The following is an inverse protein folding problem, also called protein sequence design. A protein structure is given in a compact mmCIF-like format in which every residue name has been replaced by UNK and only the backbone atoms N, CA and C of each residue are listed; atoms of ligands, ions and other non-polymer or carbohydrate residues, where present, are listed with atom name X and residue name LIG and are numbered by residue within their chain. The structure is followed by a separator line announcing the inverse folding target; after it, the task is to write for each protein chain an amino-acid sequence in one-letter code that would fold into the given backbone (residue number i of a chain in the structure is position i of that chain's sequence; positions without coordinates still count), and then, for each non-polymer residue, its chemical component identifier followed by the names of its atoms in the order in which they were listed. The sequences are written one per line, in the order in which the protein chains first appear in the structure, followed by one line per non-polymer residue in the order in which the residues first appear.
data_IF_330882561267
#
_entry.id   IF_330882561267
#
_cell.length_a   1.000
_cell.length_b   1.000
_cell.length_c   1.000
_cell.angle_alpha   90.00
_cell.angle_beta   90.00
_cell.angle_gamma   90.00
#
_symmetry.space_group_name_H-M   'P 1'
#
loop_
_entity.id
_entity.type
_entity.pdbx_description
1 polymer ?
#
# COMPACT_ATOMS: atom_id res chain seq x y z
N UNK A 1 -24.72 0.19 2.94
CA UNK A 1 -24.11 0.88 4.06
C UNK A 1 -24.37 0.39 5.53
N UNK A 2 -23.74 0.15 6.69
CA UNK A 2 -24.22 -0.45 7.65
C UNK A 2 -23.19 0.57 9.02
N UNK A 3 -23.50 0.98 10.37
CA UNK A 3 -23.20 1.51 10.97
C UNK A 3 -23.32 2.79 11.25
N UNK A 4 -22.08 3.90 11.64
CA UNK A 4 -22.03 4.76 11.99
C UNK A 4 -20.87 5.13 11.62
N UNK A 5 -21.03 6.73 11.00
CA UNK A 5 -19.89 7.64 10.88
C UNK A 5 -19.16 8.00 11.64
N UNK A 6 -19.52 8.20 12.72
CA UNK A 6 -19.06 8.13 14.38
C UNK A 6 -19.61 7.99 14.89
N UNK A 7 -19.04 7.01 16.66
CA UNK A 7 -20.04 6.69 17.11
C UNK A 7 -20.33 8.32 18.70
N UNK A 8 -19.34 9.29 18.52
CA UNK A 8 -20.27 9.95 19.08
C UNK A 8 -21.28 10.94 19.19
N UNK A 9 -21.73 10.58 17.64
CA UNK A 9 -22.66 11.54 16.99
C UNK A 9 -24.06 10.93 16.65
N UNK A 10 -23.55 9.75 15.80
CA UNK A 10 -24.20 8.43 15.82
C UNK A 10 -24.97 8.62 14.58
N UNK A 11 -24.06 9.43 13.53
CA UNK A 11 -24.87 9.70 12.49
C UNK A 11 -24.49 8.23 11.82
N UNK A 12 -25.24 7.93 10.89
CA UNK A 12 -25.82 7.29 9.91
C UNK A 12 -24.43 6.88 9.12
N UNK A 13 -23.98 5.50 8.25
CA UNK A 13 -23.50 5.62 7.47
C UNK A 13 -24.34 5.23 6.12
N UNK A 14 -23.99 6.16 5.01
CA UNK A 14 -24.98 5.82 3.84
C UNK A 14 -23.80 5.66 2.76
N UNK A 15 -24.64 4.91 1.61
CA UNK A 15 -23.91 4.82 0.35
C UNK A 15 -22.96 5.71 -0.19
N UNK A 16 -23.49 7.07 0.36
CA UNK A 16 -22.47 8.26 -0.61
C UNK A 16 -21.56 8.74 0.73
N UNK A 17 -21.34 8.27 2.04
CA UNK A 17 -20.50 8.44 2.82
C UNK A 17 -19.07 8.46 2.67
N UNK A 18 -18.60 9.60 2.52
CA UNK A 18 -16.68 9.39 2.54
C UNK A 18 -15.95 8.70 3.38
N UNK A 19 -15.08 7.91 3.00
CA UNK A 19 -14.03 7.24 3.62
C UNK A 19 -12.65 7.47 3.26
N UNK A 20 -11.95 7.69 4.36
CA UNK A 20 -10.22 7.78 3.95
C UNK A 20 -9.77 7.21 3.20
N UNK A 21 -9.28 6.73 1.80
CA UNK A 21 -9.30 5.23 0.43
C UNK A 21 -8.40 4.87 1.08
N UNK A 22 -6.84 5.61 2.34
CA UNK A 22 -5.54 5.23 2.20
C UNK A 22 -4.96 5.17 0.90
N UNK A 23 -3.97 4.29 0.67
CA UNK A 23 -3.21 3.46 -0.52
C UNK A 23 -4.19 2.73 -1.42
N UNK A 24 -5.02 2.92 -1.68
CA UNK A 24 -6.15 2.84 -3.16
C UNK A 24 -6.11 4.12 -3.78
N UNK A 25 -5.53 4.79 -3.20
CA UNK A 25 -4.41 6.32 -3.79
C UNK A 25 -3.80 5.93 -4.68
N UNK A 26 -3.16 5.06 -4.72
CA UNK A 26 -1.61 4.99 -5.29
C UNK A 26 -1.77 4.25 -7.16
N UNK A 27 -3.29 3.84 -7.01
CA UNK A 27 -3.72 3.37 -8.37
C UNK A 27 -4.19 4.98 -9.16
N UNK A 28 -4.59 5.39 -8.18
CA UNK A 28 -5.08 6.93 -8.86
C UNK A 28 -2.99 7.46 -9.31
N UNK A 29 -2.31 7.67 -8.26
CA UNK A 29 -1.46 8.27 -8.74
C UNK A 29 -0.94 7.74 -9.89
N UNK A 30 -0.60 6.18 -9.65
CA UNK A 30 0.07 5.86 -11.08
C UNK A 30 -0.80 5.98 -12.23
N UNK A 31 -2.17 5.35 -12.29
CA UNK A 31 -2.92 6.18 -13.68
C UNK A 31 -2.94 7.39 -14.07
N UNK A 32 -2.73 8.56 -13.19
CA UNK A 32 -2.51 9.90 -13.41
C UNK A 32 -0.77 9.95 -14.00
N UNK A 33 0.06 9.21 -13.43
CA UNK A 33 1.57 9.02 -14.00
C UNK A 33 1.24 8.60 -15.44
N UNK A 34 0.33 7.29 -15.55
CA UNK A 34 0.59 6.77 -16.69
C UNK A 34 -0.30 7.23 -18.33
N UNK A 35 -1.11 8.31 -17.74
CA UNK A 35 -1.48 9.91 -18.71
C UNK A 35 -0.45 10.20 -19.04
N UNK A 36 0.62 10.73 -18.42
CA UNK A 36 1.42 11.78 -18.59
C UNK A 36 2.70 11.19 -19.59
N UNK A 37 2.87 9.87 -18.94
CA UNK A 37 3.67 8.79 -19.58
C UNK A 37 3.23 8.67 -21.01
N UNK A 38 1.99 8.80 -21.16
CA UNK A 38 1.01 8.21 -23.02
C UNK A 38 1.66 9.51 -23.59
N UNK A 39 1.52 10.79 -22.96
CA UNK A 39 1.61 12.06 -23.55
C UNK A 39 3.30 12.54 -24.11
N UNK A 40 4.13 11.43 -23.18
CA UNK A 40 5.52 12.01 -23.58
C UNK A 40 6.51 12.85 -22.90
N UNK A 41 5.43 13.24 -21.37
CA UNK A 41 5.44 14.41 -20.52
C UNK A 41 6.49 13.65 -19.02
N UNK A 42 6.05 12.54 -19.47
CA UNK A 42 7.24 11.04 -18.35
C UNK A 42 7.87 10.25 -18.97
N UNK A 43 8.36 9.39 -18.12
CA UNK A 43 9.00 8.36 -18.99
C UNK A 43 9.43 7.18 -18.12
N UNK A 44 8.76 6.64 -17.54
CA UNK A 44 8.69 5.46 -17.27
C UNK A 44 10.33 4.79 -16.27
N UNK A 45 11.43 4.76 -17.14
CA UNK A 45 12.31 4.14 -17.36
C UNK A 45 13.71 5.13 -17.45
N UNK A 46 13.39 6.47 -17.91
CA UNK A 46 14.26 7.71 -17.09
C UNK A 46 14.22 8.29 -16.04
N UNK A 47 15.71 8.40 -15.80
CA UNK A 47 16.10 8.68 -14.16
C UNK A 47 15.30 9.90 -13.85
N UNK A 48 14.58 9.27 -12.11
CA UNK A 48 13.60 10.81 -11.43
C UNK A 48 14.64 11.91 -11.79
N UNK A 49 16.11 12.46 -12.04
CA UNK A 49 16.51 13.77 -11.69
C UNK A 49 16.24 14.27 -13.47
N UNK A 50 15.86 14.08 -14.15
CA UNK A 50 15.64 14.04 -15.84
C UNK A 50 14.73 15.55 -15.68
N UNK A 51 13.39 14.60 -14.57
CA UNK A 51 12.00 15.56 -14.10
C UNK A 51 12.90 16.64 -13.05
N UNK A 52 13.27 16.14 -11.88
CA UNK A 52 13.13 16.87 -10.58
C UNK A 52 15.02 16.66 -10.91
N UNK A 53 15.70 17.57 -11.24
CA UNK A 53 17.18 17.90 -10.79
C UNK A 53 18.09 17.98 -9.45
N UNK A 54 17.35 18.17 -8.36
CA UNK A 54 17.20 18.27 -7.33
C UNK A 54 16.93 17.41 -6.49
N UNK A 55 16.58 16.13 -6.87
CA UNK A 55 16.47 14.82 -6.12
C UNK A 55 17.30 14.41 -5.55
N UNK A 56 17.38 13.89 -4.50
CA UNK A 56 18.50 13.29 -3.38
C UNK A 56 17.77 12.18 -2.84
N UNK A 57 18.39 10.73 -2.45
CA UNK A 57 18.49 9.97 -1.24
C UNK A 57 19.67 10.05 -0.74
N UNK A 58 19.75 9.55 0.37
CA UNK A 58 21.27 8.97 1.35
C UNK A 58 22.24 8.01 0.20
N UNK A 59 21.91 7.33 -0.57
CA UNK A 59 22.96 6.77 -1.51
C UNK A 59 22.98 7.37 -2.92
N UNK A 60 23.58 8.26 -3.39
CA UNK A 60 24.07 8.67 -4.51
C UNK A 60 23.87 8.01 -5.84
N UNK A 61 24.27 6.98 -5.90
CA UNK A 61 23.87 5.96 -7.18
C UNK A 61 22.51 5.63 -7.07
N UNK A 62 21.61 5.50 -6.11
CA UNK A 62 20.54 5.24 -6.55
C UNK A 62 19.90 6.94 -7.02
N UNK A 63 20.13 8.04 -6.31
CA UNK A 63 19.57 9.13 -6.42
C UNK A 63 19.62 9.33 -8.10
N UNK A 64 20.88 8.72 -8.70
CA UNK A 64 20.98 9.15 -10.36
C UNK A 64 20.66 8.07 -11.25
N UNK A 65 20.25 6.93 -10.50
CA UNK A 65 19.49 5.74 -11.24
C UNK A 65 18.32 5.49 -11.11
N UNK A 66 17.72 5.61 -9.85
CA UNK A 66 16.48 6.03 -9.60
C UNK A 66 15.32 6.51 -11.01
N UNK A 67 13.89 5.58 -11.41
CA UNK A 67 12.89 5.51 -12.57
C UNK A 67 11.94 6.05 -11.96
N UNK A 68 10.81 6.08 -12.61
CA UNK A 68 9.48 6.42 -12.33
C UNK A 68 8.92 5.01 -12.23
N UNK A 69 9.29 3.78 -12.69
CA UNK A 69 9.22 2.11 -12.75
C UNK A 69 9.28 1.71 -11.46
N UNK A 70 10.36 2.24 -11.05
CA UNK A 70 11.01 1.69 -9.49
C UNK A 70 10.01 2.33 -8.30
N UNK A 71 9.44 3.69 -8.76
CA UNK A 71 8.59 4.03 -7.80
C UNK A 71 7.20 3.30 -7.47
N UNK A 72 7.07 3.09 -8.87
CA UNK A 72 5.41 2.57 -9.36
C UNK A 72 5.26 1.24 -8.77
N UNK A 73 6.41 0.45 -9.04
CA UNK A 73 6.58 -0.62 -8.70
C UNK A 73 7.40 -1.48 -6.90
N UNK A 74 7.10 -0.54 -6.15
CA UNK A 74 7.93 -0.72 -4.75
C UNK A 74 9.15 -1.07 -4.86
N UNK A 75 9.82 -1.07 -6.00
CA UNK A 75 11.58 -1.51 -6.17
C UNK A 75 12.42 -0.86 -6.22
N UNK A 76 12.17 0.56 -5.71
CA UNK A 76 13.30 1.61 -5.12
C UNK A 76 14.26 1.54 -4.24
N UNK A 77 13.86 0.45 -3.23
CA UNK A 77 14.77 0.08 -1.93
C UNK A 77 14.59 1.89 -0.86
N UNK A 78 13.72 2.22 -1.08
CA UNK A 78 14.01 3.82 -0.11
C UNK A 78 13.33 3.00 1.05
N UNK A 79 13.68 3.24 2.29
CA UNK A 79 12.74 3.30 3.15
C UNK A 79 11.50 4.15 3.69
N UNK A 80 10.73 3.36 3.02
CA UNK A 80 9.57 4.16 2.49
C UNK A 80 8.57 4.40 3.50
N UNK A 81 8.59 4.33 5.14
CA UNK A 81 7.79 4.59 5.94
C UNK A 81 8.37 5.95 6.73
N UNK A 82 8.21 7.06 5.85
CA UNK A 82 8.84 8.53 5.96
C UNK A 82 7.75 9.41 6.01
N UNK A 83 6.64 8.99 7.46
CA UNK A 83 5.71 9.96 7.17
C UNK A 83 5.73 11.49 7.99
N UNK A 84 6.91 11.95 7.62
CA UNK A 84 7.22 13.48 8.24
C UNK A 84 6.13 14.46 6.96
N UNK A 85 5.64 15.47 7.89
CA UNK A 85 4.71 16.66 7.66
C UNK A 85 5.77 18.10 7.07
N UNK A 86 5.37 18.36 6.14
CA UNK A 86 6.03 19.00 5.16
C UNK A 86 4.92 20.68 5.07
N UNK A 87 4.13 20.31 5.94
CA UNK A 87 3.15 21.26 6.05
C UNK A 87 2.16 21.18 4.94
N UNK A 88 1.65 22.08 4.50
CA UNK A 88 0.08 22.31 4.37
C UNK A 88 0.18 23.31 2.94
N UNK A 89 0.95 24.14 2.54
CA UNK A 89 0.85 25.02 1.56
C UNK A 89 1.10 24.07 -0.36
N UNK A 90 1.07 24.51 -0.95
CA UNK A 90 0.93 24.24 -2.17
C UNK A 90 2.43 23.62 -2.39
N UNK A 91 3.29 23.59 -2.10
CA UNK A 91 4.75 23.17 -1.99
C UNK A 91 5.18 22.04 -1.51
N UNK A 92 3.93 21.86 -0.63
CA UNK A 92 4.15 20.40 0.65
C UNK A 92 4.89 19.07 0.11
N UNK A 93 4.21 19.21 -1.34
CA UNK A 93 5.20 17.77 -2.25
C UNK A 93 6.35 17.99 -2.11
N UNK A 94 6.48 19.05 -2.98
CA UNK A 94 7.70 19.62 -2.63
C UNK A 94 9.15 19.33 -1.52
N UNK A 95 8.25 20.36 -1.02
CA UNK A 95 9.20 20.32 0.47
C UNK A 95 9.42 18.73 1.19
N UNK A 96 8.34 17.74 0.68
CA UNK A 96 8.64 16.37 1.15
C UNK A 96 10.24 15.89 0.37
N UNK A 97 9.84 15.54 -0.78
CA UNK A 97 11.08 15.63 -1.71
C UNK A 97 12.08 15.89 -1.04
N UNK A 98 12.64 16.98 -0.22
CA UNK A 98 13.70 17.56 -0.33
C UNK A 98 13.90 16.83 0.98
N UNK A 99 12.88 16.54 2.10
CA UNK A 99 13.48 15.86 3.11
C UNK A 99 13.91 14.56 2.85
N UNK A 100 13.88 13.64 2.16
CA UNK A 100 14.34 12.32 1.47
C UNK A 100 16.05 12.29 1.19
N UNK A 101 16.50 13.39 1.20
CA UNK A 101 18.12 13.43 0.90
C UNK A 101 19.02 12.54 2.16
N UNK A 102 18.66 12.01 3.14
CA UNK A 102 19.26 11.69 4.58
C UNK A 102 18.38 10.56 4.59
N UNK A 103 17.21 9.59 3.98
CA UNK A 103 16.64 8.80 3.69
C UNK A 103 17.60 7.39 3.04
N UNK A 104 17.70 6.36 3.97
CA UNK A 104 18.43 5.34 3.47
C UNK A 104 17.39 4.24 2.46
N UNK A 105 18.35 3.27 1.89
CA UNK A 105 18.09 2.03 1.35
C UNK A 105 17.93 0.74 2.11
N UNK A 106 16.89 -0.14 1.95
CA UNK A 106 16.40 -0.92 2.89
C UNK A 106 17.39 -2.26 2.10
N UNK A 107 16.99 -1.93 0.79
CA UNK A 107 17.91 -2.79 -0.12
C UNK A 107 18.45 -2.35 -1.62
N UNK A 108 19.20 -2.82 -2.33
CA UNK A 108 19.74 -2.44 -3.68
C UNK A 108 18.23 -1.92 -4.01
N UNK A 109 18.55 -0.80 -5.14
CA UNK A 109 17.88 -0.41 -6.06
C UNK A 109 17.25 -1.42 -7.42
N UNK A 110 16.17 -1.64 -7.64
CA UNK A 110 15.21 -2.74 -8.63
C UNK A 110 15.39 -4.56 -7.66
N UNK A 111 16.01 -4.64 -6.47
CA UNK A 111 16.74 -6.01 -6.31
C UNK A 111 15.25 -6.70 -5.74
N UNK A 112 14.15 -5.91 -4.98
CA UNK A 112 12.91 -6.90 -4.35
C UNK A 112 11.55 -5.80 -4.19
N UNK A 113 10.99 -6.75 -4.34
CA UNK A 113 9.79 -5.45 -3.84
C UNK A 113 9.82 -5.14 -1.86
N UNK A 114 9.50 -3.70 -1.97
CA UNK A 114 9.48 -3.38 -0.57
C UNK A 114 8.53 -2.12 -0.52
N UNK A 115 7.35 -2.67 -0.20
CA UNK A 115 6.31 -1.53 -0.18
C UNK A 115 6.77 0.18 0.46
N UNK A 116 6.59 1.28 -0.79
CA UNK A 116 7.30 2.29 -0.45
C UNK A 116 6.66 3.68 -0.73
N UNK A 117 5.97 4.16 0.52
CA UNK A 117 5.13 5.26 0.56
C UNK A 117 5.60 6.45 0.05
N UNK A 118 6.95 6.42 0.41
CA UNK A 118 7.79 7.87 -0.16
C UNK A 118 8.09 7.81 -1.48
N UNK A 119 8.12 6.56 -2.12
CA UNK A 119 8.13 6.59 -4.03
C UNK A 119 6.62 6.88 -4.61
N UNK A 120 5.73 7.00 -3.78
CA UNK A 120 4.34 7.49 -4.43
C UNK A 120 4.47 9.05 -4.08
N UNK A 121 5.02 9.62 -2.92
CA UNK A 121 5.08 10.96 -2.87
C UNK A 121 6.50 11.64 -3.82
N UNK A 122 7.17 10.98 -4.12
CA UNK A 122 8.32 11.72 -4.91
C UNK A 122 7.47 11.28 -6.72
N UNK A 123 6.90 9.85 -7.24
CA UNK A 123 5.67 9.81 -7.96
C UNK A 123 4.99 11.74 -8.51
N UNK A 124 4.33 11.78 -6.97
CA UNK A 124 3.34 12.77 -7.08
C UNK A 124 4.10 14.31 -7.39
N UNK A 125 5.46 14.28 -6.94
CA UNK A 125 6.26 15.55 -7.33
C UNK A 125 6.32 15.76 -8.98
N UNK A 126 6.68 14.43 -9.07
CA UNK A 126 6.80 14.44 -10.69
C UNK A 126 5.58 14.44 -11.54
N UNK A 127 4.46 14.37 -11.25
CA UNK A 127 3.65 14.64 -12.08
C UNK A 127 3.05 15.91 -11.74
N UNK A 128 3.43 16.42 -11.12
CA UNK A 128 3.31 18.19 -10.12
C UNK A 128 3.89 18.91 -11.11
N UNK A 129 5.37 18.52 -11.77
CA UNK A 129 6.67 19.49 -12.46
C UNK A 129 5.99 18.89 -14.12
N UNK A 130 5.50 17.72 -14.03
CA UNK A 130 5.29 17.81 -15.48
C UNK A 130 3.72 17.94 -16.24
N UNK A 131 3.18 18.34 -15.31
CA UNK A 131 1.29 18.74 -15.66
C UNK A 131 1.38 20.47 -15.12
N UNK A 132 2.74 20.96 -14.28
CA UNK A 132 2.16 22.16 -14.18
C UNK A 132 1.31 22.48 -12.87
N UNK A 133 0.83 22.04 -12.69
CA UNK A 133 0.24 21.78 -11.45
C UNK A 133 -0.09 21.14 -10.32
N UNK A 134 -0.33 21.27 -9.15
CA UNK A 134 -0.32 20.37 -8.03
C UNK A 134 -1.12 19.55 -8.03
N UNK A 135 -0.46 18.32 -7.67
CA UNK A 135 -0.99 17.20 -7.41
C UNK A 135 -2.42 16.70 -7.12
N UNK A 136 -2.81 17.58 -6.05
CA UNK A 136 -4.74 17.80 -6.16
C UNK A 136 -5.39 18.11 -7.38
N UNK A 137 -4.76 19.06 -8.29
CA UNK A 137 -5.56 20.09 -9.28
C UNK A 137 -5.66 18.63 -10.32
N UNK A 138 -4.42 18.03 -10.43
CA UNK A 138 -4.11 16.94 -11.24
C UNK A 138 -4.92 15.96 -11.55
N UNK A 139 -5.05 15.62 -10.01
CA UNK A 139 -6.03 14.07 -9.97
C UNK A 139 -7.19 14.40 -10.28
N UNK A 140 -7.48 15.57 -9.90
CA UNK A 140 -9.38 16.22 -9.99
C UNK A 140 -9.83 16.63 -11.36
N UNK A 141 -8.69 16.73 -12.18
CA UNK A 141 -8.93 17.60 -13.67
C UNK A 141 -8.74 16.44 -14.23
N UNK A 142 -7.79 15.36 -14.40
CA UNK A 142 -7.50 14.73 -15.19
C UNK A 142 -7.83 13.01 -14.84
N UNK A 143 -8.46 12.91 -13.25
CA UNK A 143 -9.39 11.37 -12.95
C UNK A 143 -10.69 11.74 -12.44
N UNK A 144 -10.71 12.63 -11.48
CA UNK A 144 -12.20 12.62 -10.57
C UNK A 144 -13.43 13.12 -11.29
N UNK A 145 -12.98 14.29 -12.07
CA UNK A 145 -14.10 15.00 -12.96
C UNK A 145 -14.27 13.82 -14.58
N UNK A 146 -13.29 13.39 -14.92
CA UNK A 146 -13.53 12.55 -16.14
C UNK A 146 -14.25 11.55 -15.61
N UNK A 147 -14.20 10.58 -14.61
CA UNK A 147 -14.57 9.11 -13.82
C UNK A 147 -16.16 9.76 -13.48
N UNK A 148 -16.67 11.13 -13.40
CA UNK A 148 -17.77 11.12 -12.95
C UNK A 148 -18.07 11.02 -11.31
N UNK A 149 -17.08 11.38 -10.48
CA UNK A 149 -17.03 11.41 -9.06
C UNK A 149 -16.59 12.75 -8.45
N UNK A 150 -17.68 13.38 -8.58
CA UNK A 150 -17.32 15.04 -8.11
C UNK A 150 -17.21 15.42 -6.37
N UNK A 151 -17.50 13.98 -5.47
CA UNK A 151 -17.07 14.04 -4.11
C UNK A 151 -16.05 13.39 -4.16
N UNK A 152 -15.23 12.89 -4.83
CA UNK A 152 -13.37 12.60 -4.31
C UNK A 152 -12.53 14.00 -3.98
N UNK A 153 -12.35 13.74 -2.88
CA UNK A 153 -12.09 14.71 -2.37
C UNK A 153 -10.34 14.38 -1.48
N UNK A 154 -9.32 15.48 -2.18
CA UNK A 154 -8.00 15.05 -1.91
C UNK A 154 -7.62 16.23 -0.79
N UNK A 155 -8.10 16.95 0.14
CA UNK A 155 -7.90 18.01 0.87
C UNK A 155 -9.86 17.86 1.84
N UNK A 156 -9.23 18.17 3.59
CA UNK A 156 -10.48 18.21 4.11
C UNK A 156 -11.22 19.28 4.14
N UNK A 157 -11.03 20.29 3.72
CA UNK A 157 -12.12 21.39 3.51
C UNK A 157 -12.84 20.84 1.91
N UNK A 158 -12.62 19.95 1.16
CA UNK A 158 -13.49 19.43 0.13
C UNK A 158 -14.30 18.96 0.82
N UNK A 159 -13.73 17.46 1.63
CA UNK A 159 -14.26 16.52 2.12
C UNK A 159 -15.30 17.00 2.84
N UNK A 160 -15.41 18.24 3.89
CA UNK A 160 -16.42 18.57 4.78
C UNK A 160 -17.72 19.57 3.86
N UNK A 161 -17.59 19.21 2.89
CA UNK A 161 -19.13 19.21 2.18
C UNK A 161 -19.95 18.03 1.98
N UNK A 162 -19.52 17.59 2.10
CA UNK A 162 -20.19 15.96 2.13
C UNK A 162 -20.23 15.28 3.65
N UNK A 163 -21.14 14.02 3.76
CA UNK A 163 -20.72 13.46 4.82
C UNK A 163 -19.82 12.52 4.78
N UNK A 164 -19.17 12.55 6.09
CA UNK A 164 -17.42 11.83 5.98
C UNK A 164 -18.07 10.99 6.86
N UNK A 165 -16.91 9.79 7.05
CA UNK A 165 -16.75 8.85 8.21
C UNK A 165 -15.58 9.14 9.35
N UNK A 166 -15.68 9.24 10.37
CA UNK A 166 -14.09 9.43 11.00
C UNK A 166 -13.43 8.19 11.36
N UNK A 167 -12.10 8.00 11.63
CA UNK A 167 -11.54 6.20 12.16
C UNK A 167 -12.13 6.42 13.67
N UNK A 168 -11.96 4.45 14.06
CA UNK A 168 -11.86 4.64 15.27
C UNK A 168 -10.44 3.37 15.89
N UNK A 169 -10.56 3.43 16.92
CA UNK A 169 -9.51 3.45 17.49
C UNK A 169 -9.33 2.30 18.60
N UNK A 170 -8.89 1.48 18.79
CA UNK A 170 -9.41 0.14 20.10
C UNK A 170 -9.84 -1.21 19.69
N UNK A 171 -10.25 -2.31 20.67
CA UNK A 171 -10.63 -3.24 20.35
C UNK A 171 -12.67 -3.24 19.69
N UNK A 172 -12.73 -4.34 19.25
CA UNK A 172 -14.25 -4.63 18.94
C UNK A 172 -14.64 -4.65 20.20
N UNK A 173 -16.04 -3.52 20.39
CA UNK A 173 -16.64 -3.28 21.89
C UNK A 173 -16.30 -1.98 22.68
N UNK A 174 -14.93 -1.89 22.34
CA UNK A 174 -14.49 -0.73 23.46
C UNK A 174 -13.62 0.18 21.92
N UNK A 175 -14.41 0.81 21.30
CA UNK A 175 -13.62 1.80 20.15
C UNK A 175 -13.79 3.14 20.85
N UNK A 176 -12.94 4.24 20.06
CA UNK A 176 -12.77 5.48 20.55
C UNK A 176 -12.69 5.83 19.07
N UNK A 177 -13.13 7.66 19.43
CA UNK A 177 -12.86 8.14 17.75
C UNK A 177 -11.37 8.66 18.15
N UNK A 178 -10.47 8.42 16.87
CA UNK A 178 -9.08 8.44 16.52
C UNK A 178 -8.92 9.94 17.20
N UNK A 179 -7.88 10.37 18.01
CA UNK A 179 -7.03 11.10 18.04
C UNK A 179 -6.83 12.52 17.38
N UNK A 180 -6.46 11.52 15.99
CA UNK A 180 -5.61 12.13 14.40
C UNK A 180 -6.40 11.90 13.48
N UNK A 181 -7.28 13.09 13.21
CA UNK A 181 -8.32 12.91 12.01
C UNK A 181 -7.89 12.23 10.65
N UNK A 182 -6.49 12.99 10.48
CA UNK A 182 -5.30 12.68 9.32
C UNK A 182 -3.63 12.63 9.83
N UNK A 183 -3.48 12.28 8.11
CA UNK A 183 -1.96 12.02 7.93
C UNK A 183 -1.55 13.80 7.12
N UNK A 184 -0.47 13.37 7.64
CA UNK A 184 0.53 14.74 6.57
C UNK A 184 -0.45 14.85 5.59
N UNK A 185 -0.15 16.17 5.05
CA UNK A 185 -1.03 16.16 3.59
C UNK A 185 0.02 15.91 2.84
N UNK A 186 1.04 16.37 3.04
CA UNK A 186 2.56 16.03 2.14
C UNK A 186 2.67 14.44 1.24
N UNK A 187 1.86 13.83 2.34
CA UNK A 187 1.85 12.37 1.71
C UNK A 187 0.26 12.10 0.97
N UNK A 188 -0.06 13.07 0.54
CA UNK A 188 -1.08 12.59 -0.16
C UNK A 188 -0.85 12.06 -1.44
N UNK A 189 -0.05 11.98 -2.09
CA UNK A 189 0.30 11.01 -3.20
C UNK A 189 0.10 9.61 -2.89
N UNK A 190 0.45 9.37 -1.49
CA UNK A 190 0.70 8.07 -1.13
C UNK A 190 -0.62 7.35 -0.33
N UNK A 191 -1.31 8.62 -0.27
CA UNK A 191 -2.50 7.74 0.38
C UNK A 191 -3.28 8.29 2.04
N UNK A 192 -2.08 9.99 1.80
CA UNK A 192 -2.55 10.03 3.09
C UNK A 192 -3.94 11.00 3.54
N UNK A 193 -4.69 11.08 2.41
CA UNK A 193 -5.44 12.68 2.44
C UNK A 193 -6.71 11.82 1.67
N UNK A 194 -6.98 10.92 0.54
CA UNK A 194 -8.08 11.23 -0.41
C UNK A 194 -9.39 10.39 0.16
N UNK A 195 -10.12 11.15 -0.05
CA UNK A 195 -11.57 10.58 0.43
C UNK A 195 -12.19 10.38 -0.74
N UNK A 196 -13.27 8.87 -0.75
CA UNK A 196 -13.85 8.68 -1.53
C UNK A 196 -15.32 7.44 -0.49
N UNK A 197 -16.38 7.62 -1.72
CA UNK A 197 -17.44 6.77 -1.32
C UNK A 197 -17.01 5.58 -2.04
N UNK A 198 -17.82 4.16 -1.51
CA UNK A 198 -17.24 2.94 -2.42
C UNK A 198 -18.06 3.17 -3.69
N UNK A 199 -18.76 3.35 -4.40
CA UNK A 199 -19.20 3.76 -5.38
C UNK A 199 -18.37 4.64 -6.49
N UNK A 200 -17.23 5.78 -5.98
CA UNK A 200 -16.31 6.64 -6.61
C UNK A 200 -15.14 5.21 -6.71
N UNK A 201 -14.57 4.35 -6.12
CA UNK A 201 -13.42 3.26 -6.03
C UNK A 201 -14.51 2.48 -7.19
N UNK A 202 -15.43 1.93 -6.99
CA UNK A 202 -15.66 1.07 -8.05
C UNK A 202 -16.04 1.71 -9.61
N UNK A 203 -16.37 3.28 -9.41
CA UNK A 203 -16.16 3.57 -10.83
C UNK A 203 -14.77 3.06 -11.33
N UNK A 204 -13.66 3.78 -9.97
CA UNK A 204 -12.34 3.68 -11.22
C UNK A 204 -12.12 2.21 -11.53
N UNK A 205 -12.24 1.17 -11.08
CA UNK A 205 -12.62 -0.45 -11.33
C UNK A 205 -12.72 -0.95 -12.38
N UNK A 206 -13.95 -0.38 -12.22
CA UNK A 206 -14.48 -0.66 -13.83
C UNK A 206 -14.20 0.23 -14.98
N UNK A 207 -13.30 1.47 -14.87
CA UNK A 207 -12.79 1.85 -16.33
C UNK A 207 -11.19 1.34 -16.04
N UNK A 208 -10.43 0.63 -15.02
CA UNK A 208 -9.54 -0.41 -15.28
C UNK A 208 -10.29 -1.86 -15.88
N UNK A 209 -11.13 -2.09 -16.10
CA UNK A 209 -11.88 -3.48 -16.55
C UNK A 209 -11.92 -3.29 -17.72
N UNK A 210 -12.63 -2.13 -18.21
CA UNK A 210 -13.09 -1.65 -19.29
C UNK A 210 -12.12 -0.79 -20.53
N UNK A 211 -10.14 -1.11 -20.24
CA UNK A 211 -9.49 -0.91 -20.80
C UNK A 211 -9.23 0.61 -20.62
N UNK A 212 -9.32 0.97 -19.66
CA UNK A 212 -9.04 2.60 -19.10
C UNK A 212 -10.67 3.62 -20.07
N UNK A 213 -11.99 2.97 -19.96
CA UNK A 213 -12.87 3.75 -20.56
C UNK A 213 -13.75 3.75 -19.15
N UNK A 214 -14.43 4.93 -18.33
CA UNK A 214 -15.16 4.77 -17.68
C UNK A 214 -16.44 4.72 -17.86
N UNK A 215 -17.25 4.19 -16.89
CA UNK A 215 -19.10 4.06 -17.07
C UNK A 215 -19.56 5.17 -18.19
N UNK A 216 -19.41 6.37 -18.18
CA UNK A 216 -20.04 7.38 -18.72
C UNK A 216 -19.31 7.60 -20.43
N UNK A 217 -18.40 6.36 -21.02
CA UNK A 217 -17.98 6.33 -21.87
C UNK A 217 -16.67 7.18 -21.93
N UNK A 218 -16.31 7.74 -21.43
CA UNK A 218 -15.00 9.31 -21.13
C UNK A 218 -13.92 8.14 -21.30
N UNK A 219 -12.80 7.96 -22.21
CA UNK A 219 -11.55 7.36 -22.08
C UNK A 219 -11.03 8.13 -21.39
N UNK A 220 -10.61 7.94 -19.63
CA UNK A 220 -9.47 8.18 -18.90
C UNK A 220 -8.06 7.75 -19.39
N UNK A 221 -7.86 6.29 -19.55
CA UNK A 221 -6.71 6.35 -19.99
C UNK A 221 -6.32 5.35 -20.79
N UNK A 222 -5.30 4.95 -22.00
CA UNK A 222 -5.18 4.25 -23.02
C UNK A 222 -5.05 2.67 -22.11
N UNK A 223 -5.78 1.97 -23.58
CA UNK A 223 -5.75 -0.10 -23.08
C UNK A 223 -4.08 -0.11 -22.43
N UNK A 224 -3.22 0.56 -23.46
CA UNK A 224 -1.76 0.07 -23.18
C UNK A 224 -1.27 0.44 -21.65
N UNK A 225 -1.54 1.46 -21.63
CA UNK A 225 -1.32 2.13 -20.04
C UNK A 225 -1.96 1.42 -18.73
N UNK A 226 -3.27 0.97 -19.16
CA UNK A 226 -3.86 0.24 -18.22
C UNK A 226 -2.93 -1.30 -18.07
N UNK A 227 -3.21 -1.91 -19.14
CA UNK A 227 -2.08 -3.62 -19.99
C UNK A 227 -1.04 -3.10 -18.85
N UNK A 228 -0.09 -1.83 -18.96
CA UNK A 228 1.06 -2.15 -18.36
C UNK A 228 1.18 -1.92 -16.76
N UNK A 229 -0.15 -1.09 -16.13
CA UNK A 229 -0.11 -1.19 -14.72
C UNK A 229 -0.58 -3.02 -14.33
N UNK A 230 -1.45 -3.12 -15.13
CA UNK A 230 -1.58 -5.11 -14.63
C UNK A 230 -0.40 -5.88 -15.25
N UNK A 231 0.72 -5.73 -15.89
CA UNK A 231 1.81 -6.37 -15.77
C UNK A 231 2.40 -6.71 -14.22
N UNK A 232 3.00 -7.75 -13.97
CA UNK A 232 4.02 -8.23 -13.39
C UNK A 232 4.90 -7.38 -13.49
N UNK A 233 5.57 -6.84 -12.26
CA UNK A 233 6.90 -6.28 -12.62
C UNK A 233 7.36 -6.97 -11.51
N UNK A 234 7.42 -7.15 -10.54
CA UNK A 234 8.11 -7.75 -9.42
C UNK A 234 7.10 -8.70 -8.62
N UNK A 235 7.50 -9.67 -7.53
CA UNK A 235 7.20 -10.63 -7.10
C UNK A 235 6.98 -10.36 -5.85
N UNK A 236 6.19 -10.80 -5.11
CA UNK A 236 6.24 -10.24 -3.49
C UNK A 236 6.79 -11.65 -3.08
N UNK A 237 8.07 -11.46 -2.19
CA UNK A 237 8.70 -12.74 -1.53
C UNK A 237 7.88 -13.59 -0.52
N UNK A 238 6.63 -12.97 0.10
CA UNK A 238 6.24 -13.32 1.19
C UNK A 238 4.53 -13.55 0.92
N UNK A 239 4.29 -14.16 -0.26
CA UNK A 239 2.78 -14.75 -0.32
C UNK A 239 1.80 -14.68 0.83
N UNK A 240 1.33 -12.99 1.02
CA UNK A 240 0.21 -13.18 2.37
C UNK A 240 -0.69 -12.18 2.07
N UNK A 241 -0.56 -11.20 1.39
CA UNK A 241 -1.43 -10.11 1.42
C UNK A 241 -1.70 -9.37 -0.47
N UNK A 242 0.01 -10.14 -0.87
CA UNK A 242 -0.35 -9.91 -2.56
C UNK A 242 0.87 -10.84 -3.11
N UNK A 243 1.04 -11.20 -4.26
CA UNK A 243 1.78 -12.32 -5.05
C UNK A 243 2.61 -11.32 -5.44
N UNK A 244 2.20 -10.75 -6.49
CA UNK A 244 3.34 -9.83 -6.84
C UNK A 244 2.39 -7.88 -7.45
N UNK A 245 3.09 -7.22 -7.52
CA UNK A 245 3.05 -5.83 -8.13
C UNK A 245 3.65 -5.57 -9.34
N UNK A 246 2.49 -4.74 -10.17
CA UNK A 246 2.75 -4.19 -11.30
C UNK A 246 3.44 -2.39 -11.29
N UNK A 247 2.47 -1.61 -11.51
CA UNK A 247 2.63 0.11 -11.79
C UNK A 247 1.56 0.37 -10.65
N UNK A 248 1.24 0.87 -9.25
CA UNK A 248 0.63 0.95 -8.80
C UNK A 248 -0.45 0.23 -8.41
N UNK A 249 -0.25 -1.41 -9.11
CA UNK A 249 -1.34 -2.13 -8.59
C UNK A 249 -1.04 -3.41 -8.21
N UNK A 250 -1.76 -3.66 -7.11
CA UNK A 250 -1.63 -5.28 -6.49
C UNK A 250 -2.07 -6.39 -7.29
N UNK A 251 -1.55 -7.23 -7.62
CA UNK A 251 -1.71 -8.41 -8.23
C UNK A 251 -1.68 -9.84 -7.34
N UNK A 252 -2.94 -10.54 -7.60
CA UNK A 252 -3.50 -11.54 -7.54
C UNK A 252 -3.57 -13.19 -8.12
N UNK A 253 -2.88 -14.00 -7.81
CA UNK A 253 -2.68 -15.33 -8.85
C UNK A 253 -3.47 -16.41 -8.12
N UNK A 254 -4.92 -16.10 -7.87
CA UNK A 254 -5.69 -16.68 -7.37
C UNK A 254 -5.73 -18.59 -7.67
N UNK A 255 -6.10 -18.58 -9.15
CA UNK A 255 -6.00 -19.30 -9.46
C UNK A 255 -4.81 -20.55 -9.58
N UNK A 256 -3.76 -19.86 -9.32
CA UNK A 256 -2.14 -20.54 -8.85
C UNK A 256 -1.73 -20.83 -10.28
N UNK A 257 -2.21 -20.24 -11.55
CA UNK A 257 -1.85 -20.53 -12.87
C UNK A 257 -0.70 -19.71 -13.75
N UNK A 258 -0.44 -18.76 -12.35
CA UNK A 258 0.68 -17.39 -13.35
C UNK A 258 0.25 -16.70 -13.67
N UNK A 259 -0.91 -16.42 -13.66
CA UNK A 259 -1.41 -15.27 -14.52
C UNK A 259 -1.73 -14.18 -13.93
N UNK A 260 -1.94 -13.95 -12.96
CA UNK A 260 -2.36 -13.08 -11.89
C UNK A 260 -3.41 -11.55 -12.54
N UNK A 261 -4.74 -12.53 -12.28
CA UNK A 261 -5.55 -11.90 -12.84
C UNK A 261 -6.73 -11.34 -11.80
N UNK A 262 -6.18 -11.62 -10.69
CA UNK A 262 -7.08 -10.21 -9.84
C UNK A 262 -6.24 -9.22 -9.15
N UNK A 263 -6.54 -8.05 -9.81
CA UNK A 263 -6.03 -6.55 -9.27
C UNK A 263 -6.94 -5.80 -8.06
N UNK A 264 -6.03 -4.79 -7.69
CA UNK A 264 -6.60 -3.83 -6.58
C UNK A 264 -5.63 -3.19 -5.77
N UNK A 265 -5.86 -2.74 -4.99
CA UNK A 265 -5.15 -2.26 -3.77
C UNK A 265 -5.56 -1.98 -2.47
N UNK A 266 -5.08 -2.89 -1.14
CA UNK A 266 -5.52 -1.96 -0.14
C UNK A 266 -5.11 -0.70 0.74
N UNK A 267 -6.21 -0.24 1.56
CA UNK A 267 -5.98 1.11 1.96
C UNK A 267 -5.88 1.17 3.79
N UNK A 268 -5.24 2.02 4.08
CA UNK A 268 -5.63 1.98 5.74
C UNK A 268 -5.01 3.58 5.63
N UNK A 269 -5.66 4.40 7.11
CA UNK A 269 -5.08 5.68 7.36
C UNK A 269 -5.25 5.56 9.42
N UNK A 270 -5.25 6.25 9.96
CA UNK A 270 -5.88 5.77 11.53
C UNK A 270 -6.83 6.02 12.03
N UNK A 271 -7.48 4.39 12.18
CA UNK A 271 -8.70 3.98 12.36
C UNK A 271 -9.83 4.06 11.13
N UNK A 272 -9.35 4.21 9.96
CA UNK A 272 -9.76 3.70 8.85
C UNK A 272 -9.08 2.63 8.09
N UNK A 273 -9.61 1.39 7.06
CA UNK A 273 -9.15 0.69 6.63
C UNK A 273 -10.19 0.58 4.81
N UNK A 274 -9.60 -0.17 3.88
CA UNK A 274 -10.16 0.08 2.81
C UNK A 274 -9.95 -1.19 1.62
N UNK A 275 -10.50 -2.05 1.13
CA UNK A 275 -10.17 -2.90 0.01
C UNK A 275 -10.67 -2.70 -1.12
N UNK A 276 -10.01 -2.97 -2.41
CA UNK A 276 -10.29 -2.66 -3.60
C UNK A 276 -10.18 -3.83 -4.46
N UNK A 277 -10.90 -4.81 -4.93
CA UNK A 277 -10.74 -6.11 -5.75
C UNK A 277 -11.25 -6.01 -7.04
N UNK A 278 -10.67 -6.73 -8.04
CA UNK A 278 -11.14 -6.46 -9.77
C UNK A 278 -10.59 -7.79 -10.43
N UNK A 279 -11.47 -8.11 -10.84
CA UNK A 279 -10.88 -9.23 -12.03
C UNK A 279 -12.06 -8.79 -13.49
N UNK A 280 -11.06 -8.30 -14.37
CA UNK A 280 -11.69 -8.31 -15.81
C UNK A 280 -12.18 -9.09 -16.74
N UNK A 281 -11.56 -10.52 -16.50
CA UNK A 281 -12.78 -11.32 -17.12
C UNK A 281 -14.30 -11.76 -16.72
N UNK A 282 -14.40 -11.66 -15.32
CA UNK A 282 -16.05 -11.77 -14.73
C UNK A 282 -16.65 -10.65 -14.82
N UNK A 283 -15.97 -9.46 -14.87
CA UNK A 283 -16.07 -8.33 -14.39
C UNK A 283 -16.76 -8.04 -13.36
N UNK A 284 -16.23 -8.68 -12.40
CA UNK A 284 -16.60 -8.57 -10.70
C UNK A 284 -15.67 -7.31 -10.21
N UNK A 285 -16.30 -6.91 -9.65
CA UNK A 285 -15.45 -6.02 -8.28
C UNK A 285 -15.83 -5.97 -7.24
N UNK A 286 -15.02 -5.53 -6.28
CA UNK A 286 -15.59 -4.83 -4.63
C UNK A 286 -14.48 -4.27 -4.24
N UNK A 287 -15.64 -2.94 -3.69
CA UNK A 287 -15.05 -2.28 -2.68
C UNK A 287 -15.27 -2.25 -0.95
N UNK A 288 -14.69 -2.36 -0.10
CA UNK A 288 -15.33 -2.48 1.36
C UNK A 288 -14.44 -0.97 1.80
N UNK A 289 -15.03 -0.13 2.76
CA UNK A 289 -13.98 1.08 3.20
C UNK A 289 -14.94 0.45 4.95
N UNK A 290 -13.98 1.17 6.04
CA UNK A 290 -14.75 0.70 6.99
C UNK A 290 -14.01 2.13 8.21
N UNK A 291 -14.50 2.29 9.08
CA UNK A 291 -13.79 3.41 10.22
C UNK A 291 -13.69 2.64 11.32
N UNK A 292 -13.26 1.50 11.43
CA UNK A 292 -13.01 1.19 12.96
C UNK A 292 -13.30 -0.45 12.73
N UNK A 293 -13.19 -1.16 14.52
CA UNK A 293 -13.29 -2.39 14.37
C UNK A 293 -12.65 -3.66 13.32
N UNK A 294 -13.14 -4.97 13.34
CA UNK A 294 -12.46 -5.58 12.59
C UNK A 294 -12.55 -6.11 10.80
N UNK A 295 -12.32 -4.91 10.40
CA UNK A 295 -12.44 -4.73 8.96
C UNK A 295 -11.81 -5.54 8.07
N UNK A 296 -10.60 -6.01 8.47
CA UNK A 296 -9.57 -7.28 7.41
C UNK A 296 -10.12 -8.62 7.76
N UNK A 297 -10.94 -9.12 9.12
CA UNK A 297 -11.67 -10.45 9.01
C UNK A 297 -12.78 -10.57 7.75
N UNK A 298 -13.41 -8.89 8.22
CA UNK A 298 -14.59 -8.83 7.51
C UNK A 298 -14.56 -8.44 5.66
N UNK A 299 -13.40 -8.18 5.29
CA UNK A 299 -12.81 -7.88 4.35
C UNK A 299 -12.46 -9.03 3.57
N UNK A 300 -11.92 -9.86 4.11
CA UNK A 300 -11.73 -11.12 3.77
C UNK A 300 -12.61 -12.51 3.75
N UNK A 301 -13.84 -12.68 4.13
CA UNK A 301 -14.58 -13.18 4.23
C UNK A 301 -15.72 -12.05 3.01
N UNK A 302 -15.77 -11.24 2.95
CA UNK A 302 -16.69 -10.88 1.03
C UNK A 302 -15.53 -10.81 0.20
N UNK A 303 -14.70 -10.55 0.19
CA UNK A 303 -13.70 -10.92 -0.86
C UNK A 303 -13.91 -12.44 -1.36
N UNK A 304 -13.99 -13.57 -0.61
CA UNK A 304 -14.09 -15.05 -0.47
C UNK A 304 -15.47 -14.89 -1.18
N UNK A 305 -16.43 -14.34 -0.43
CA UNK A 305 -17.75 -15.15 -0.90
C UNK A 305 -18.24 -14.39 -2.32
N UNK A 306 -17.88 -12.93 -2.28
CA UNK A 306 -17.91 -12.60 -3.70
C UNK A 306 -17.48 -12.78 -4.85
N UNK A 307 -16.13 -13.39 -4.93
CA UNK A 307 -14.97 -13.80 -5.73
C UNK A 307 -15.78 -15.58 -5.96
N UNK A 308 -15.88 -15.96 -5.09
CA UNK A 308 -16.09 -17.17 -5.29
C UNK A 308 -17.46 -17.14 -5.65
N UNK A 309 -18.62 -16.72 -5.74
CA UNK A 309 -19.98 -17.20 -5.93
C UNK A 309 -20.20 -15.94 -7.31
N UNK A 310 -19.47 -14.87 -7.42
CA UNK A 310 -19.73 -14.25 -9.12
C UNK A 310 -18.60 -14.83 -9.82
N UNK A 311 -17.35 -14.78 -9.58
CA UNK A 311 -16.06 -14.91 -10.62
C UNK A 311 -15.78 -16.48 -10.64
N UNK A 312 -16.28 -17.51 -9.72
CA UNK A 312 -15.78 -18.98 -9.56
C UNK A 312 -14.36 -18.63 -9.08
N UNK A 313 -13.62 -17.75 -8.98
CA UNK A 313 -12.30 -18.02 -8.33
C UNK A 313 -12.37 -17.40 -6.89
N UNK A 314 -11.28 -18.24 -5.83
CA UNK A 314 -11.50 -18.64 -4.41
C UNK A 314 -10.13 -17.94 -4.19
N UNK A 315 -10.01 -17.15 -3.46
CA UNK A 315 -8.44 -16.69 -2.60
C UNK A 315 -7.79 -17.93 -2.11
N UNK A 316 -6.90 -17.52 -2.26
CA UNK A 316 -5.54 -18.87 -1.78
C UNK A 316 -5.41 -18.72 -0.20
N UNK A 317 -5.83 -19.50 0.36
CA UNK A 317 -4.66 -19.53 1.74
C UNK A 317 -3.47 -19.57 1.75
N UNK A 318 -3.56 -18.39 2.98
CA UNK A 318 -1.93 -18.35 3.75
C UNK A 318 -1.60 -19.51 3.70
N UNK A 319 0.05 -19.14 3.27
CA UNK A 319 1.34 -20.93 4.10
C UNK A 319 0.62 -20.74 5.79
N UNK A 320 0.26 -22.28 5.67
CA UNK A 320 0.17 -22.68 7.28
C UNK A 320 1.45 -23.40 7.55
N UNK A 321 1.72 -23.76 9.04
CA UNK A 321 3.25 -24.06 9.58
C UNK A 321 2.86 -25.86 9.07
N UNK A 322 4.27 -26.34 8.80
CA UNK A 322 4.51 -27.67 8.52
C UNK A 322 5.40 -28.22 9.63
N UNK A 323 4.83 -29.29 10.67
CA UNK A 323 5.18 -29.33 11.45
C UNK A 323 6.71 -30.87 11.06
N UNK A 324 7.35 -30.54 12.18
CA UNK A 324 8.52 -31.73 11.97
C UNK A 324 9.27 -31.09 10.43
N UNK A 325 9.25 -29.65 10.13
CA UNK A 325 10.33 -29.02 9.46
C UNK A 325 11.66 -28.61 10.08
N UNK A 326 12.39 -28.98 9.77
CA UNK A 326 13.52 -28.50 10.15
C UNK A 326 14.19 -27.25 9.76
N UNK A 327 14.57 -26.29 10.99
CA UNK A 327 15.07 -24.81 11.16
C UNK A 327 16.41 -24.69 10.93
N UNK A 328 17.16 -24.10 10.24
CA UNK A 328 18.22 -23.48 10.46
C UNK A 328 18.33 -22.04 11.11
N UNK A 329 18.61 -22.48 12.73
CA UNK A 329 18.34 -20.91 13.53
C UNK A 329 18.86 -19.95 13.30
N UNK A 330 20.63 -20.38 12.95
CA UNK A 330 21.74 -19.54 12.47
C UNK A 330 21.34 -18.55 12.00
N UNK A 331 21.05 -19.02 10.76
CA UNK A 331 20.53 -17.92 9.73
C UNK A 331 19.56 -17.44 9.99
N UNK A 332 18.37 -17.42 10.76
CA UNK A 332 16.87 -16.41 11.23
C UNK A 332 17.34 -15.98 12.12
N UNK A 333 17.66 -16.24 13.43
CA UNK A 333 17.97 -15.55 14.52
C UNK A 333 19.11 -14.29 14.20
N UNK A 334 18.49 -13.13 14.89
CA UNK A 334 19.22 -11.61 14.88
C UNK A 334 18.23 -10.33 14.63
N UNK A 335 18.56 -9.27 14.91
CA UNK A 335 17.82 -8.35 14.47
C UNK A 335 17.91 -7.94 13.00
N UNK A 336 16.78 -7.44 12.37
CA UNK A 336 16.48 -6.42 11.40
C UNK A 336 15.74 -5.60 11.34
N UNK A 337 16.06 -4.31 10.58
CA UNK A 337 15.61 -3.00 11.12
C UNK A 337 15.53 -2.46 9.43
N UNK A 338 14.28 -1.15 10.02
CA UNK A 338 14.51 0.28 9.26
C UNK A 338 14.05 0.54 9.83
N UNK A 339 13.92 2.47 9.22
CA UNK A 339 13.75 3.24 9.70
C UNK A 339 12.34 3.80 11.17
N UNK A 340 11.26 2.52 10.84
CA UNK A 340 9.70 2.68 11.63
C UNK A 340 10.10 2.37 12.38
N UNK A 341 10.98 1.04 12.63
CA UNK A 341 11.32 0.14 13.97
C UNK A 341 12.34 -0.88 13.49
N UNK A 342 12.07 -2.07 14.71
CA UNK A 342 13.51 -3.20 14.12
C UNK A 342 12.21 -4.49 14.78
N UNK A 343 12.80 -5.48 14.15
CA UNK A 343 11.95 -6.91 14.59
C UNK A 343 13.53 -7.72 15.18
N UNK A 344 13.31 -7.87 16.44
CA UNK A 344 14.48 -8.84 17.07
C UNK A 344 13.72 -10.02 16.45
N UNK A 345 14.32 -11.12 15.96
CA UNK A 345 14.17 -12.61 16.21
C UNK A 345 15.10 -13.61 16.95
N UNK A 346 14.79 -13.67 18.33
CA UNK A 346 15.47 -14.44 18.79
C UNK A 346 14.74 -15.94 19.66
N UNK A 347 15.25 -16.59 20.00
CA UNK A 347 15.14 -17.80 20.75
C UNK A 347 14.53 -17.51 22.42
N UNK A 348 13.14 -18.46 22.53
CA UNK A 348 12.42 -18.55 24.07
C UNK A 348 11.79 -19.34 24.02
N UNK A 349 12.04 -20.04 24.95
CA UNK A 349 11.55 -21.84 25.39
C UNK A 349 11.78 -22.56 23.96
N UNK A 350 12.48 -22.62 23.72
CA UNK A 350 13.14 -23.74 21.99
C UNK A 350 12.14 -23.18 21.33
N UNK A 351 11.62 -22.00 21.15
CA UNK A 351 10.39 -21.14 20.04
C UNK A 351 11.29 -20.10 19.72
N UNK A 352 10.70 -20.23 18.40
CA UNK A 352 11.49 -18.69 17.59
C UNK A 352 10.46 -17.66 17.55
N UNK A 353 10.93 -16.56 17.92
CA UNK A 353 9.40 -15.01 18.47
C UNK A 353 10.29 -13.92 17.88
N UNK A 354 9.52 -13.63 17.00
CA UNK A 354 9.81 -12.37 16.24
C UNK A 354 9.18 -10.93 17.36
N UNK A 355 10.40 -10.02 17.99
CA UNK A 355 9.80 -9.38 18.61
C UNK A 355 9.36 -7.36 17.96
N UNK A 356 8.33 -7.37 17.75
CA UNK A 356 8.21 -5.87 17.14
C UNK A 356 8.32 -5.04 17.97
N UNK A 357 9.54 -3.76 17.53
CA UNK A 357 9.78 -2.53 18.31
C UNK A 357 9.61 -1.79 17.44
N UNK A 358 8.51 -0.67 17.40
CA UNK A 358 8.34 0.65 16.78
C UNK A 358 9.63 1.48 17.09
N UNK A 359 9.88 2.42 15.66
CA UNK A 359 10.99 3.64 16.17
C UNK A 359 9.93 4.41 16.89
N UNK A 360 10.33 5.65 17.79
CA UNK A 360 10.00 6.48 18.32
C UNK A 360 8.33 6.79 17.43
N UNK A 361 9.09 7.80 16.81
CA UNK A 361 8.13 8.51 16.12
C UNK A 361 6.65 7.69 15.67
N UNK A 362 7.03 6.58 15.58
CA UNK A 362 5.99 5.51 15.31
C UNK A 362 5.16 4.50 16.48
N UNK A 363 5.85 4.98 18.14
CA UNK A 363 5.21 4.08 19.26
C UNK A 363 3.87 4.51 19.31
N UNK A 364 3.26 5.76 18.87
CA UNK A 364 2.07 5.91 19.03
C UNK A 364 0.58 5.48 18.24
N UNK A 365 1.53 4.91 17.02
CA UNK A 365 0.66 3.77 16.21
C UNK A 365 0.71 2.50 16.77
N UNK A 366 1.87 2.04 17.39
CA UNK A 366 2.17 0.79 17.57
C UNK A 366 3.09 0.44 18.74
N UNK A 367 2.24 -0.14 19.12
CA UNK A 367 2.95 -0.77 20.70
C UNK A 367 3.68 -1.85 20.23
N UNK A 368 5.04 -2.33 21.25
CA UNK A 368 6.18 -3.59 21.34
C UNK A 368 5.40 -4.76 21.12
N UNK A 369 5.49 -5.46 20.17
CA UNK A 369 4.31 -6.79 20.57
C UNK A 369 5.90 -7.98 20.22
N UNK A 370 5.28 -9.37 20.53
CA UNK A 370 5.81 -10.62 20.36
C UNK A 370 5.30 -11.33 19.58
N UNK A 371 5.41 -12.26 18.29
CA UNK A 371 4.79 -13.00 17.59
C UNK A 371 5.98 -14.48 17.26
N UNK A 372 5.17 -15.30 18.22
CA UNK A 372 5.50 -16.89 18.11
C UNK A 372 5.70 -17.15 16.48
N UNK A 373 6.85 -17.63 15.98
CA UNK A 373 7.12 -18.43 14.33
C UNK A 373 6.84 -19.70 14.64
N UNK A 374 6.03 -20.35 13.41
CA UNK A 374 6.05 -21.61 13.00
C UNK A 374 6.49 -21.65 11.90
N UNK A 375 7.72 -22.68 11.50
CA UNK A 375 8.24 -23.01 10.08
C UNK A 375 6.82 -23.04 9.17
N UNK A 376 7.13 -22.60 7.70
CA UNK A 376 6.29 -23.06 7.22
C UNK A 376 6.86 -23.39 5.78
N UNK A 377 7.78 -23.20 5.66
CA UNK A 377 9.23 -23.33 4.36
C UNK A 377 10.28 -23.19 4.71
N UNK A 378 10.99 -23.23 3.53
CA UNK A 378 12.51 -22.98 3.42
C UNK A 378 12.86 -21.07 3.62
N UNK A 379 12.89 -20.87 4.44
CA UNK A 379 13.36 -19.62 5.38
C UNK A 379 11.66 -19.26 5.30
N UNK A 380 10.74 -19.38 5.07
CA UNK A 380 9.39 -18.97 5.33
C UNK A 380 8.65 -19.86 6.75
N UNK A 381 8.11 -18.37 7.77
CA UNK A 381 7.69 -18.84 8.64
C UNK A 381 6.00 -18.01 9.04
N UNK A 382 5.41 -18.21 9.39
CA UNK A 382 4.21 -17.73 9.90
C UNK A 382 3.83 -17.69 11.26
N UNK A 383 2.92 -16.91 11.57
CA UNK A 383 3.01 -16.04 13.30
C UNK A 383 1.50 -15.26 13.20
N UNK A 384 1.01 -15.62 14.12
CA UNK A 384 -0.35 -14.95 14.26
C UNK A 384 -0.35 -13.19 15.16
N UNK A 385 -0.67 -12.42 14.89
CA UNK A 385 -0.32 -11.33 15.77
C UNK A 385 -1.50 -11.23 16.67
N UNK A 386 -1.62 -10.31 18.04
CA UNK A 386 -2.21 -10.47 19.10
C UNK A 386 -3.45 -9.68 18.52
N UNK A 387 -4.64 -10.55 18.73
CA UNK A 387 -6.02 -9.96 18.05
C UNK A 387 -6.67 -10.17 16.54
N UNK A 388 -5.36 -10.76 15.87
CA UNK A 388 -6.09 -11.00 14.86
C UNK A 388 -6.17 -12.66 14.82
N UNK A 389 -6.90 -13.00 13.80
CA UNK A 389 -7.24 -14.30 13.23
C UNK A 389 -6.07 -15.37 12.28
N UNK A 390 -5.97 -14.41 11.08
CA UNK A 390 -4.66 -14.86 10.34
C UNK A 390 -3.53 -14.77 10.88
N UNK A 391 -2.81 -15.55 9.88
CA UNK A 391 -1.26 -15.75 10.27
C UNK A 391 -0.31 -14.46 9.08
N UNK A 392 0.34 -14.16 9.81
CA UNK A 392 1.15 -12.96 8.91
C UNK A 392 2.58 -13.97 8.66
N UNK A 393 2.85 -13.88 7.48
CA UNK A 393 4.27 -14.22 7.14
C UNK A 393 5.53 -13.37 6.96
N UNK A 394 7.02 -14.68 7.58
CA UNK A 394 8.16 -13.67 7.55
C UNK A 394 8.95 -14.76 6.91
N UNK A 395 9.74 -14.19 5.96
CA UNK A 395 10.22 -14.97 4.69
C UNK A 395 11.72 -14.52 4.92
N UNK A 396 12.87 -15.05 5.38
CA UNK A 396 14.28 -14.70 6.20
C UNK A 396 14.79 -15.12 4.26
N UNK A 397 15.05 -14.13 3.92
CA UNK A 397 15.77 -13.93 2.67
C UNK A 397 17.63 -13.86 2.33
N UNK A 398 17.92 -13.91 1.54
CA UNK A 398 19.49 -14.39 1.00
C UNK A 398 20.00 -14.69 2.12
N UNK A 399 21.19 -15.33 1.89
CA UNK A 399 22.18 -15.82 2.75
C UNK A 399 23.43 -15.00 2.82
N UNK A 400 24.12 -14.29 3.60
CA UNK A 400 24.88 -13.91 3.71
C UNK A 400 26.75 -14.52 3.78
N UNK A 401 27.79 -14.33 3.99
CA UNK A 401 28.81 -15.37 3.92
C UNK A 401 28.94 -15.88 4.98
N UNK A 402 28.60 -16.14 5.84
CA UNK A 402 28.35 -16.61 7.24
C UNK A 402 27.05 -17.35 7.58
N UNK A 403 26.31 -17.29 6.42
CA UNK A 403 25.15 -17.62 6.14
C UNK A 403 23.51 -17.46 6.90
N UNK A 404 23.91 -16.50 7.67
CA UNK A 404 23.02 -15.86 7.64
C UNK A 404 21.77 -14.54 6.82
N UNK A 405 20.52 -15.07 6.59
CA UNK A 405 19.65 -13.93 6.03
C UNK A 405 19.98 -12.87 5.85
N UNK A 406 20.08 -12.09 5.32
CA UNK A 406 20.23 -10.80 4.91
C UNK A 406 19.02 -9.54 5.12
N UNK A 407 18.17 -9.94 4.91
CA UNK A 407 16.63 -9.42 4.81
C UNK A 407 15.69 -10.60 5.64
N UNK A 408 14.39 -10.02 6.51
CA UNK A 408 13.74 -10.31 6.56
C UNK A 408 12.55 -9.99 6.03
N UNK A 409 11.84 -10.57 5.20
CA UNK A 409 10.36 -9.94 4.57
C UNK A 409 9.20 -10.24 5.50
N UNK A 410 8.42 -9.52 5.85
CA UNK A 410 6.86 -9.57 6.51
C UNK A 410 5.92 -8.28 6.02
N UNK A 411 4.38 -8.82 6.16
CA UNK A 411 3.74 -8.00 5.44
C UNK A 411 4.13 -7.82 3.85
N UNK A 412 3.99 -6.69 3.45
CA UNK A 412 4.39 -5.71 2.63
C UNK A 412 6.43 -5.46 2.57
N UNK A 413 7.02 -5.41 3.50
CA UNK A 413 7.67 -4.83 3.65
C UNK A 413 9.15 -5.55 4.03
N UNK A 414 10.32 -5.58 3.62
CA UNK A 414 11.52 -5.82 3.67
C UNK A 414 12.31 -4.64 4.85
N UNK A 415 12.86 -5.50 5.78
CA UNK A 415 13.87 -5.33 7.30
C UNK A 415 15.44 -5.60 6.65
N UNK A 416 16.11 -4.99 6.55
CA UNK A 416 17.85 -5.44 6.85
C UNK A 416 18.14 -5.92 7.45
N UNK A 417 18.73 -6.74 7.72
CA UNK A 417 19.89 -7.27 8.95
C UNK A 417 20.92 -6.18 9.61
N UNK A 418 20.47 -6.29 10.71
CA UNK A 418 21.57 -5.32 11.47
C UNK A 418 22.64 -5.67 11.83
N UNK A 419 24.11 -4.95 12.08
CA UNK A 419 25.48 -5.59 12.79
C UNK A 419 25.11 -5.92 14.15
#
# INVERSE_FOLDING_TARGET
AAGVCNIETGVPATPDTLFQIGSITKLYTAALAMQLVETGKLDLDAPVRDTLPGFAVADAAVSRRLTLRHLLNHTSGIDGDFFKDAGRGEDRVEKYVRLLKDVHQVHPLGHMFSYCNAGFVVAGRMIEVADGTTWDRAIRKRLAKPLGTPAFSTLPEQAMRYQMAIGHVGQPGALSVTPIAYLAQSNAPAGSMPMACARDIITFARMMMSGGVAPNGTRVLPAGSVHAMHQRNVTCPARMNIDAAGLGTFLWDWDGDGRYEVFGHDGSTIGQASWLRYHPQSETAMALLTNGGNGKGLADDLIREVFTGAAGITPVEPPQPVAGLAVDRARVLGRYGKASGTIDVIEKQGMLVAVHKPAADFAVLQASHAIALQPAGDGLFVGTMPGFTRPVTYHFLEANGAGRARYLHTGVRAYRRMA
#
